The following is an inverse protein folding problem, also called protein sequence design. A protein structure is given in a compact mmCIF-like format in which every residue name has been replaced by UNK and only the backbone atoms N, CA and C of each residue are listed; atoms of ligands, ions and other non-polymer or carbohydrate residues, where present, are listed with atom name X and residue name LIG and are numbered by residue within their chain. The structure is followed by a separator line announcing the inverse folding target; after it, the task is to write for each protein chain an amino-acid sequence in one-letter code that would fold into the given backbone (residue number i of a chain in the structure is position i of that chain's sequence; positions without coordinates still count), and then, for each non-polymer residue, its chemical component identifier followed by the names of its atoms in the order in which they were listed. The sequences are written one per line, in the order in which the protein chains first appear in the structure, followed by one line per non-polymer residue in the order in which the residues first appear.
data_IF_460213966415
#
_entry.id   IF_460213966415
#
_cell.length_a   1.000
_cell.length_b   1.000
_cell.length_c   1.000
_cell.angle_alpha   90.00
_cell.angle_beta   90.00
_cell.angle_gamma   90.00
#
_symmetry.space_group_name_H-M   'P 1'
#
loop_
_entity.id
_entity.type
_entity.pdbx_description
1 polymer ?
#
# COMPACT_ATOMS: atom_id res chain seq x y z
N UNK A 1 6.78 5.20 4.35
CA UNK A 1 6.46 3.44 3.90
C UNK A 1 6.23 3.64 2.11
N UNK A 2 7.17 3.26 1.45
CA UNK A 2 7.56 3.49 -0.14
C UNK A 2 6.96 2.04 -0.86
N UNK A 3 5.96 3.01 -1.60
CA UNK A 3 5.72 1.85 -3.12
C UNK A 3 6.62 2.25 -4.52
N UNK A 4 6.76 1.39 -5.00
CA UNK A 4 7.20 1.37 -6.02
C UNK A 4 7.00 0.03 -7.26
N UNK A 5 6.11 0.74 -8.20
CA UNK A 5 5.75 -0.38 -9.28
C UNK A 5 6.24 0.12 -10.49
N UNK A 6 6.68 -0.79 -11.22
CA UNK A 6 7.34 -0.72 -12.35
C UNK A 6 5.98 -0.91 -13.60
N UNK A 7 6.40 -0.73 -15.06
CA UNK A 7 5.03 -1.10 -15.79
C UNK A 7 3.73 -0.88 -15.60
N UNK A 8 3.89 0.30 -14.83
CA UNK A 8 2.02 0.40 -14.26
C UNK A 8 0.96 0.92 -15.82
N UNK A 9 1.65 0.88 -16.53
CA UNK A 9 1.47 0.33 -18.35
C UNK A 9 1.92 -0.42 -19.06
N UNK A 10 1.63 -1.21 -19.72
CA UNK A 10 2.11 -1.84 -20.85
C UNK A 10 1.49 -1.43 -22.45
N UNK A 11 2.31 -0.99 -23.25
CA UNK A 11 1.79 -0.34 -24.29
C UNK A 11 2.17 0.84 -25.03
N UNK A 12 1.08 1.40 -24.96
CA UNK A 12 1.85 2.90 -25.81
C UNK A 12 0.65 3.45 -24.25
N UNK A 13 2.41 4.49 -23.79
CA UNK A 13 2.20 5.20 -22.92
C UNK A 13 0.81 6.40 -23.03
N UNK A 14 -0.08 6.11 -21.83
CA UNK A 14 -1.43 7.77 -21.96
C UNK A 14 -1.06 8.88 -22.16
N UNK A 15 -1.58 9.60 -22.47
CA UNK A 15 -1.31 11.14 -22.38
C UNK A 15 -1.58 11.41 -21.59
N UNK A 16 -2.50 11.29 -20.34
CA UNK A 16 -2.35 10.93 -18.95
C UNK A 16 -2.56 10.28 -18.23
N UNK A 17 -2.49 10.49 -16.78
CA UNK A 17 -2.36 9.51 -16.00
C UNK A 17 -2.87 10.13 -14.76
N UNK A 18 -3.61 9.60 -13.70
CA UNK A 18 -4.86 10.48 -12.60
C UNK A 18 -4.56 8.78 -11.93
N UNK A 19 -4.02 9.45 -10.83
CA UNK A 19 -3.77 8.50 -9.62
C UNK A 19 -4.44 8.93 -8.61
N UNK A 20 -5.43 7.83 -8.09
CA UNK A 20 -6.06 7.69 -6.85
C UNK A 20 -5.81 7.10 -5.91
N UNK A 21 -6.06 6.87 -4.86
CA UNK A 21 -5.58 5.84 -3.57
C UNK A 21 -7.12 5.94 -3.03
N UNK A 22 -7.52 4.73 -2.65
CA UNK A 22 -8.67 4.38 -1.88
C UNK A 22 -8.47 3.02 -0.96
N UNK A 23 -9.50 3.16 0.13
CA UNK A 23 -9.43 1.74 0.92
C UNK A 23 -9.41 0.53 0.20
N UNK A 24 -8.98 -0.16 0.28
CA UNK A 24 -8.88 -1.23 -0.48
C UNK A 24 -9.73 -2.35 -0.22
N UNK A 25 -11.12 -2.44 0.46
CA UNK A 25 -12.29 -2.93 0.83
C UNK A 25 -13.38 -2.08 -0.41
N UNK A 26 -13.33 -0.51 -0.43
CA UNK A 26 -13.50 0.38 -1.80
C UNK A 26 -13.42 -0.32 -2.36
N UNK A 27 -12.01 -0.34 -2.94
CA UNK A 27 -11.43 -1.28 -4.30
C UNK A 27 -12.63 -2.89 -4.71
N UNK A 28 -12.71 -3.62 -3.38
CA UNK A 28 -13.44 -4.78 -3.73
C UNK A 28 -14.83 -4.39 -3.82
N UNK A 29 -15.41 -3.40 -3.80
CA UNK A 29 -16.55 -3.19 -4.03
C UNK A 29 -17.60 -3.28 -2.33
N UNK A 30 -17.40 -3.19 -1.18
CA UNK A 30 -18.20 -3.11 -0.17
C UNK A 30 -19.11 -2.10 -0.31
N UNK A 31 -20.59 -2.68 0.07
CA UNK A 31 -21.56 -1.73 -0.10
C UNK A 31 -21.64 -0.55 1.04
N UNK A 32 -20.98 -0.85 2.64
CA UNK A 32 -20.68 -0.07 3.24
C UNK A 32 -19.93 1.16 2.80
N UNK A 33 -18.73 1.18 1.44
CA UNK A 33 -17.79 1.83 1.71
C UNK A 33 -18.32 2.53 -0.48
N UNK A 34 -17.65 4.20 -0.06
CA UNK A 34 -17.39 4.67 -1.34
C UNK A 34 -16.22 4.26 -2.05
N UNK A 35 -16.22 3.72 -3.36
CA UNK A 35 -15.14 3.85 -4.13
C UNK A 35 -14.17 4.64 -4.86
N UNK A 36 -15.09 5.77 -4.69
CA UNK A 36 -14.99 7.27 -5.32
C UNK A 36 -14.09 8.16 -3.72
N UNK A 37 -13.93 7.91 -2.99
CA UNK A 37 -13.39 8.61 -1.72
C UNK A 37 -11.95 8.30 -1.67
N UNK A 38 -11.00 9.01 -2.66
CA UNK A 38 -10.04 9.30 -2.81
C UNK A 38 -9.22 9.57 -1.91
N UNK A 39 -8.57 8.62 -0.90
CA UNK A 39 -7.74 9.16 0.23
C UNK A 39 -6.33 9.55 -0.23
N UNK A 40 -5.73 10.55 0.84
CA UNK A 40 -4.50 11.22 0.73
C UNK A 40 -3.59 9.83 1.54
N UNK A 41 -3.97 9.28 2.41
CA UNK A 41 -3.46 8.45 3.10
C UNK A 41 -1.70 9.10 4.05
N UNK A 42 -2.14 10.41 4.11
CA UNK A 42 -0.50 10.55 4.34
C UNK A 42 0.56 10.63 3.65
N UNK A 43 0.30 10.55 2.33
CA UNK A 43 1.57 10.29 1.28
C UNK A 43 2.09 11.77 1.37
N UNK A 44 3.50 11.56 0.96
CA UNK A 44 4.31 12.68 1.26
C UNK A 44 5.40 13.16 -0.12
N UNK A 45 5.41 11.83 -0.82
CA UNK A 45 6.20 12.77 -1.57
C UNK A 45 5.11 10.94 -3.04
N UNK A 46 5.30 11.86 -4.25
CA UNK A 46 4.86 10.84 -5.44
C UNK A 46 5.46 11.62 -6.81
N UNK A 47 6.14 10.18 -7.36
CA UNK A 47 6.95 10.70 -8.60
C UNK A 47 6.63 9.58 -9.78
N UNK A 48 6.25 10.27 -10.94
CA UNK A 48 6.43 9.03 -11.90
C UNK A 48 7.78 9.52 -13.11
N UNK A 49 8.42 8.10 -13.91
CA UNK A 49 9.25 7.82 -14.51
C UNK A 49 8.36 7.13 -15.65
N UNK A 50 9.05 8.15 -16.79
CA UNK A 50 8.91 7.86 -18.15
C UNK A 50 10.41 7.52 -18.43
N UNK A 51 10.54 6.60 -19.00
CA UNK A 51 11.85 5.60 -19.23
C UNK A 51 13.42 6.19 -18.60
N UNK A 52 13.17 5.90 -17.01
CA UNK A 52 13.71 6.97 -15.98
C UNK A 52 14.34 7.94 -15.66
N UNK A 53 13.26 9.00 -16.63
CA UNK A 53 13.06 10.37 -16.98
C UNK A 53 11.52 10.74 -15.91
N UNK A 54 12.08 11.51 -14.90
CA UNK A 54 11.40 11.61 -13.94
C UNK A 54 10.15 12.96 -14.41
N UNK A 55 8.87 12.78 -14.55
CA UNK A 55 7.83 13.62 -14.83
C UNK A 55 6.63 14.19 -13.94
N UNK A 56 6.46 15.62 -13.52
CA UNK A 56 6.96 16.44 -14.22
C UNK A 56 8.44 16.71 -13.60
N UNK A 57 9.13 16.84 -13.81
CA UNK A 57 10.58 17.39 -13.52
C UNK A 57 10.73 17.70 -12.00
N UNK A 58 9.55 18.82 -11.31
CA UNK A 58 9.21 18.89 -9.94
C UNK A 58 8.44 18.11 -9.62
N UNK A 59 8.43 16.98 -8.51
CA UNK A 59 8.14 16.13 -7.60
C UNK A 59 7.64 16.48 -7.08
N UNK A 60 6.19 15.36 -6.51
CA UNK A 60 4.84 16.33 -5.47
C UNK A 60 5.21 16.03 -4.52
N UNK A 61 5.69 16.32 -3.30
CA UNK A 61 5.97 16.37 -1.86
C UNK A 61 4.81 17.32 -1.25
N UNK A 62 3.49 16.42 -0.75
CA UNK A 62 2.47 17.03 -0.70
C UNK A 62 2.89 17.06 1.19
N UNK A 63 2.60 17.87 2.39
CA UNK A 63 2.46 17.72 3.30
C UNK A 63 1.10 17.95 3.87
N UNK A 64 0.02 16.93 4.19
CA UNK A 64 -1.20 17.05 4.50
C UNK A 64 -1.49 17.75 5.93
N UNK A 65 -0.46 17.34 6.85
CA UNK A 65 -0.37 17.68 8.52
C UNK A 65 -0.46 19.20 8.51
N UNK A 66 0.31 19.60 7.52
CA UNK A 66 1.09 21.19 7.21
C UNK A 66 0.06 22.12 6.78
N UNK A 67 -0.99 21.45 5.93
CA UNK A 67 -1.79 21.54 5.04
C UNK A 67 -0.61 22.32 3.77
N UNK A 68 0.59 21.61 3.68
CA UNK A 68 1.28 22.02 2.40
C UNK A 68 1.57 20.78 1.17
N UNK A 69 0.27 20.94 0.72
CA UNK A 69 -0.52 20.29 -0.52
C UNK A 69 -0.44 21.23 -1.90
N UNK A 70 -0.60 22.64 -1.55
CA UNK A 70 -0.65 22.92 -2.94
C UNK A 70 -0.46 22.86 -4.58
N UNK A 71 0.58 22.21 -4.78
CA UNK A 71 1.67 21.65 -5.68
C UNK A 71 0.51 20.33 -6.26
N UNK A 72 0.46 19.65 -5.79
CA UNK A 72 -0.37 18.19 -5.47
C UNK A 72 -2.06 18.76 -6.01
N UNK A 73 -2.25 19.75 -5.17
CA UNK A 73 -3.69 20.06 -5.82
C UNK A 73 -3.80 21.36 -6.98
N UNK A 74 -2.85 21.82 -7.24
CA UNK A 74 -2.39 22.24 -8.83
C UNK A 74 -2.41 21.22 -9.87
N UNK A 75 -1.55 20.07 -9.39
CA UNK A 75 -1.83 18.87 -10.56
C UNK A 75 -3.28 18.33 -11.46
N UNK A 76 -4.14 18.40 -10.62
CA UNK A 76 -5.54 18.31 -10.91
C UNK A 76 -5.80 19.91 -12.26
N UNK A 77 -5.34 20.49 -12.10
CA UNK A 77 -5.76 22.00 -13.44
C UNK A 77 -4.63 21.65 -14.46
N UNK A 78 -3.55 21.30 -13.81
CA UNK A 78 -2.45 21.64 -14.73
C UNK A 78 -2.49 20.26 -15.85
N UNK A 79 -2.96 19.20 -15.05
CA UNK A 79 -3.10 18.27 -16.08
C UNK A 79 -4.37 17.91 -16.80
N UNK A 80 -5.75 18.75 -16.86
CA UNK A 80 -6.55 18.64 -17.28
C UNK A 80 -6.72 19.58 -18.63
N UNK A 81 -5.38 20.56 -18.69
CA UNK A 81 -6.33 21.84 -19.88
C UNK A 81 -7.28 22.75 -19.18
N UNK A 82 -7.51 22.71 -18.00
CA UNK A 82 -8.57 23.56 -17.94
C UNK A 82 -7.85 25.19 -17.39
N UNK A 83 -6.26 25.24 -17.86
CA UNK A 83 -5.56 26.75 -17.96
C UNK A 83 -6.76 27.30 -19.16
N UNK A 84 -7.78 28.13 -19.08
CA UNK A 84 -8.41 28.94 -20.07
C UNK A 84 -9.48 28.26 -20.65
N UNK A 85 -10.28 26.95 -20.44
CA UNK A 85 -11.44 26.47 -20.69
C UNK A 85 -12.40 26.81 -19.53
N UNK A 86 -14.01 27.14 -19.56
CA UNK A 86 -14.91 27.09 -18.69
C UNK A 86 -15.55 25.70 -18.24
N UNK A 87 -14.52 24.73 -17.84
CA UNK A 87 -14.38 23.23 -17.18
C UNK A 87 -13.84 23.29 -15.85
N UNK A 88 -14.85 23.90 -15.09
CA UNK A 88 -14.42 23.77 -13.41
C UNK A 88 -14.13 22.30 -13.11
N UNK A 89 -12.62 22.33 -12.08
CA UNK A 89 -13.19 21.40 -11.47
C UNK A 89 -13.24 21.73 -10.14
N UNK A 90 -14.55 21.66 -9.91
CA UNK A 90 -15.61 21.71 -8.34
C UNK A 90 -14.42 21.19 -7.25
N UNK A 91 -13.33 20.88 -7.16
CA UNK A 91 -13.04 20.35 -5.87
C UNK A 91 -12.49 21.83 -5.40
N UNK A 92 -12.56 22.23 -4.48
CA UNK A 92 -12.07 22.85 -3.34
C UNK A 92 -10.79 22.72 -3.00
N UNK A 93 -9.58 23.20 -2.41
CA UNK A 93 -8.33 22.60 -1.39
C UNK A 93 -9.04 22.11 -0.62
N UNK A 94 -9.91 22.40 0.32
CA UNK A 94 -9.90 21.83 1.23
C UNK A 94 -11.07 20.71 1.31
N UNK A 95 -12.15 20.56 0.10
CA UNK A 95 -12.06 18.98 0.26
C UNK A 95 -11.14 18.05 -0.64
N UNK A 96 -10.19 18.86 -1.31
CA UNK A 96 -9.30 18.16 -1.64
C UNK A 96 -8.67 16.98 -0.76
N UNK A 97 -8.52 17.58 0.38
CA UNK A 97 -7.73 16.72 1.32
C UNK A 97 -8.68 15.93 2.37
N UNK A 98 -10.10 15.76 1.81
CA UNK A 98 -10.83 15.43 2.71
C UNK A 98 -11.24 14.31 1.73
N UNK A 99 -10.78 13.74 0.83
CA UNK A 99 -11.16 12.53 -0.05
C UNK A 99 -11.46 12.52 -1.28
N UNK A 100 -10.91 13.82 -2.25
CA UNK A 100 -11.26 14.22 -3.35
C UNK A 100 -9.41 14.25 -3.54
N UNK A 101 -8.24 13.49 -3.21
CA UNK A 101 -7.40 13.83 -3.60
C UNK A 101 -7.12 12.52 -4.88
N UNK A 102 -6.81 13.54 -6.21
CA UNK A 102 -6.09 12.86 -6.93
C UNK A 102 -4.94 13.33 -7.46
N UNK A 103 -3.88 12.62 -8.09
CA UNK A 103 -2.55 13.44 -8.54
C UNK A 103 -2.70 13.21 -10.19
N UNK A 104 -2.63 14.38 -10.88
CA UNK A 104 -2.75 14.08 -12.39
C UNK A 104 -1.15 14.31 -13.18
N UNK A 105 -0.98 13.68 -14.30
CA UNK A 105 0.53 13.30 -14.50
C UNK A 105 -0.17 13.70 -16.09
N UNK A 106 0.15 15.08 -17.06
CA UNK A 106 0.29 15.70 -17.95
C UNK A 106 1.44 14.24 -18.86
N UNK A 107 1.59 13.78 -19.65
CA UNK A 107 2.72 12.92 -20.56
C UNK A 107 2.24 13.30 -22.16
N UNK A 108 1.57 14.53 -22.51
CA UNK A 108 1.34 14.70 -23.52
C UNK A 108 2.48 15.31 -24.23
N UNK A 109 3.47 14.75 -25.08
CA UNK A 109 4.73 15.27 -26.01
C UNK A 109 4.42 17.00 -26.05
N UNK A 110 3.46 17.44 -26.38
CA UNK A 110 2.76 18.88 -26.44
C UNK A 110 2.57 19.66 -25.59
N UNK A 111 2.56 19.07 -24.25
CA UNK A 111 1.70 19.62 -22.99
C UNK A 111 0.11 20.30 -23.85
N UNK A 112 -0.16 19.56 -24.39
CA UNK A 112 -1.37 20.35 -25.42
C UNK A 112 -1.97 19.06 -25.68
N UNK A 113 -4.18 19.28 -25.57
CA UNK A 113 -5.10 17.64 -25.50
C UNK A 113 -5.39 18.28 -27.07
N UNK A 114 -5.22 19.48 -27.84
CA UNK A 114 -5.76 19.70 -28.80
C UNK A 114 -5.96 18.45 -29.42
N UNK A 115 -6.84 17.98 -30.45
CA UNK A 115 -6.43 17.44 -32.02
C UNK A 115 -5.18 17.27 -32.75
N UNK A 116 -3.81 16.87 -32.16
CA UNK A 116 -2.76 17.06 -32.93
C UNK A 116 -2.61 15.55 -32.89
N UNK A 117 -2.38 14.78 -34.24
CA UNK A 117 -1.62 13.51 -34.75
C UNK A 117 -0.24 13.36 -33.50
N UNK A 118 -0.30 13.17 -32.14
CA UNK A 118 0.99 13.10 -31.07
C UNK A 118 1.22 11.61 -31.74
N UNK A 119 2.62 11.67 -31.71
CA UNK A 119 3.40 10.41 -32.51
C UNK A 119 2.87 9.50 -30.85
N UNK A 120 2.43 7.80 -31.19
CA UNK A 120 2.35 7.12 -30.34
C UNK A 120 3.83 6.83 -29.77
N UNK A 121 4.15 7.29 -29.00
CA UNK A 121 5.22 6.91 -27.57
C UNK A 121 4.76 5.46 -26.97
N UNK A 122 6.03 4.37 -27.26
CA UNK A 122 6.13 3.29 -26.50
C UNK A 122 7.23 4.03 -25.33
N UNK A 123 6.75 3.44 -23.98
CA UNK A 123 8.12 4.03 -23.09
C UNK A 123 7.49 2.96 -21.36
N UNK A 124 8.27 2.65 -20.92
CA UNK A 124 8.01 2.65 -19.20
C UNK A 124 7.78 3.19 -18.48
N UNK A 125 6.47 2.96 -17.86
CA UNK A 125 5.90 4.14 -16.14
C UNK A 125 6.43 3.32 -15.31
N UNK A 126 7.30 3.77 -14.33
CA UNK A 126 7.68 3.66 -13.12
C UNK A 126 6.73 4.65 -12.02
N UNK A 127 6.21 4.59 -11.47
CA UNK A 127 5.36 5.29 -10.26
C UNK A 127 6.03 5.10 -8.60
N UNK A 128 6.50 5.64 -8.19
CA UNK A 128 7.09 5.97 -6.94
C UNK A 128 6.15 6.54 -6.11
N UNK A 129 6.04 5.74 -4.84
CA UNK A 129 5.35 6.78 -3.64
C UNK A 129 5.88 6.86 -1.96
N UNK A 130 5.33 7.27 -1.57
CA UNK A 130 5.83 7.61 -0.28
C UNK A 130 5.00 8.40 1.00
N UNK A 131 4.59 7.76 1.71
CA UNK A 131 3.59 8.11 3.06
C UNK A 131 4.50 7.95 4.72
N UNK A 132 3.61 9.04 4.80
CA UNK A 132 4.40 9.87 6.32
C UNK A 132 4.19 8.89 7.27
N UNK A 133 3.07 8.37 7.60
CA UNK A 133 2.27 7.47 8.37
C UNK A 133 2.30 6.09 7.88
N UNK A 134 2.57 4.89 8.35
CA UNK A 134 2.18 3.69 8.00
C UNK A 134 0.50 3.24 7.52
N UNK A 135 0.70 2.73 6.43
CA UNK A 135 -0.66 2.60 5.89
C UNK A 135 -1.18 1.03 6.61
N UNK A 136 -2.70 1.10 7.11
CA UNK A 136 -3.30 0.45 7.84
C UNK A 136 -3.07 -1.16 7.01
N UNK A 137 -2.70 -1.90 7.70
CA UNK A 137 -2.13 -3.00 7.12
C UNK A 137 -3.42 -3.75 6.36
N UNK A 138 -3.69 -4.12 5.15
CA UNK A 138 -4.39 -5.31 4.34
C UNK A 138 -4.98 -6.01 5.42
N UNK A 139 -3.98 -6.86 6.04
CA UNK A 139 -4.20 -7.97 7.08
C UNK A 139 -4.78 -7.71 7.92
N UNK A 140 -4.37 -6.50 8.87
CA UNK A 140 -5.06 -5.94 9.94
C UNK A 140 -6.37 -5.81 10.17
N UNK A 141 -6.62 -5.14 8.51
CA UNK A 141 -8.17 -4.88 8.44
C UNK A 141 -9.31 -6.01 7.98
N UNK A 142 -8.36 -7.14 7.86
CA UNK A 142 -9.19 -8.26 7.05
C UNK A 142 -9.23 -8.88 8.46
N UNK A 143 -8.67 -9.06 8.97
CA UNK A 143 -8.46 -10.05 10.29
C UNK A 143 -9.12 -9.42 12.12
N UNK A 144 -9.24 -7.89 11.98
CA UNK A 144 -10.30 -7.60 12.53
C UNK A 144 -11.61 -7.79 12.51
N UNK A 145 -12.00 -7.30 11.37
CA UNK A 145 -13.33 -7.83 10.77
C UNK A 145 -14.00 -8.76 10.47
N UNK A 146 -13.02 -10.13 10.35
CA UNK A 146 -13.67 -11.62 10.12
C UNK A 146 -14.30 -11.67 11.11
N UNK A 147 -15.67 -12.48 10.93
CA UNK A 147 -16.55 -12.87 12.35
C UNK A 147 -15.75 -14.15 13.21
N UNK A 148 -14.67 -14.67 12.59
CA UNK A 148 -14.50 -15.73 13.57
C UNK A 148 -13.11 -15.53 14.01
N UNK A 149 -12.21 -14.57 12.96
CA UNK A 149 -10.83 -14.31 13.93
C UNK A 149 -11.19 -12.77 14.60
N UNK A 150 -12.06 -12.05 14.15
CA UNK A 150 -12.03 -10.78 14.82
C UNK A 150 -12.12 -10.66 16.47
N UNK A 151 -12.54 -11.54 17.02
CA UNK A 151 -12.90 -11.80 18.57
C UNK A 151 -11.32 -11.86 19.31
N UNK A 152 -10.05 -12.74 18.33
CA UNK A 152 -8.98 -13.01 19.04
C UNK A 152 -8.09 -12.66 18.57
N UNK A 153 -8.23 -11.93 17.06
CA UNK A 153 -7.08 -10.79 16.80
C UNK A 153 -6.79 -9.64 17.48
N UNK A 154 -5.29 -10.21 17.98
CA UNK A 154 -4.65 -8.68 18.63
C UNK A 154 -4.24 -7.73 17.86
N UNK A 155 -3.35 -8.25 16.56
CA UNK A 155 -2.79 -7.29 15.29
C UNK A 155 -1.98 -7.67 14.86
N UNK A 156 -0.85 -6.87 14.37
CA UNK A 156 0.20 -7.28 12.99
C UNK A 156 1.33 -6.74 13.72
N UNK A 157 2.21 -7.54 14.10
CA UNK A 157 3.88 -7.02 14.79
C UNK A 157 4.68 -7.46 13.72
N UNK A 158 5.80 -6.56 14.17
CA UNK A 158 7.36 -6.60 13.24
C UNK A 158 7.86 -7.92 14.65
N UNK A 159 9.38 -8.82 14.10
CA UNK A 159 9.37 -9.89 14.92
C UNK A 159 10.05 -9.64 16.22
N UNK A 160 10.08 -8.50 16.47
CA UNK A 160 11.27 -7.96 17.69
C UNK A 160 10.21 -7.41 18.84
N UNK A 161 8.69 -6.94 18.17
CA UNK A 161 7.71 -6.17 18.79
C UNK A 161 6.41 -7.58 19.26
N UNK A 162 6.31 -8.62 18.81
CA UNK A 162 5.67 -9.75 18.97
C UNK A 162 5.14 -9.45 20.60
N UNK A 163 4.66 -9.27 21.00
CA UNK A 163 3.86 -9.00 22.52
C UNK A 163 3.14 -11.00 22.81
N UNK A 164 3.42 -11.42 24.09
CA UNK A 164 3.61 -12.63 24.76
C UNK A 164 2.04 -13.08 24.38
N UNK A 165 1.43 -14.53 24.12
CA UNK A 165 -0.09 -14.42 23.65
C UNK A 165 -0.22 -15.00 25.36
N UNK A 166 -1.17 -14.70 26.27
CA UNK A 166 -1.44 -15.19 27.58
C UNK A 166 -2.68 -15.55 27.52
N UNK A 167 -3.83 -15.31 26.47
CA UNK A 167 -5.37 -16.52 26.03
C UNK A 167 -5.15 -16.42 24.56
N UNK A 168 -6.65 -17.08 24.37
CA UNK A 168 -6.53 -17.42 22.99
C UNK A 168 -6.25 -16.17 21.92
N UNK A 169 -5.46 -16.14 21.24
CA UNK A 169 -5.61 -15.19 20.31
C UNK A 169 -4.69 -15.37 18.53
N UNK A 170 -4.86 -14.59 17.97
CA UNK A 170 -4.21 -14.84 16.58
C UNK A 170 -3.72 -13.09 16.29
N UNK A 171 -2.15 -13.69 16.22
CA UNK A 171 -1.42 -12.82 15.67
C UNK A 171 -0.33 -13.16 14.52
N UNK A 172 -0.99 -11.62 13.37
CA UNK A 172 -0.05 -11.74 12.13
C UNK A 172 1.86 -11.44 12.55
N UNK A 173 2.41 -11.86 12.08
CA UNK A 173 4.14 -11.27 12.26
C UNK A 173 4.58 -11.11 10.87
N UNK A 174 5.47 -10.16 10.94
CA UNK A 174 6.61 -9.67 10.18
C UNK A 174 7.81 -10.50 10.38
N UNK A 175 8.40 -11.09 9.63
CA UNK A 175 9.86 -11.78 9.96
C UNK A 175 10.78 -10.97 10.44
N UNK A 176 10.86 -9.63 9.73
CA UNK A 176 11.88 -8.47 9.84
C UNK A 176 11.35 -7.82 11.05
N UNK A 177 12.47 -6.79 11.69
CA UNK A 177 12.39 -6.28 12.71
C UNK A 177 11.51 -4.68 11.92
N UNK A 178 11.34 -3.87 12.91
CA UNK A 178 10.58 -2.49 12.86
C UNK A 178 11.14 -1.83 11.71
N UNK A 179 12.72 -1.69 12.05
CA UNK A 179 13.69 -1.32 11.04
C UNK A 179 13.81 -1.70 9.32
N UNK A 180 13.45 -3.07 9.34
CA UNK A 180 13.73 -3.46 7.88
C UNK A 180 12.69 -3.34 7.02
N UNK A 181 12.91 -3.94 5.83
CA UNK A 181 12.16 -4.23 5.01
C UNK A 181 11.23 -5.00 5.02
N UNK A 182 9.80 -4.93 5.24
CA UNK A 182 8.67 -6.03 5.39
C UNK A 182 8.76 -7.02 4.25
N UNK A 183 9.37 -8.04 4.36
CA UNK A 183 9.55 -9.15 3.25
C UNK A 183 8.83 -10.38 3.14
N UNK A 184 8.62 -11.02 4.36
CA UNK A 184 7.22 -11.96 4.70
C UNK A 184 6.69 -12.02 5.95
N UNK A 185 5.25 -12.55 5.32
CA UNK A 185 4.53 -12.99 6.79
C UNK A 185 4.50 -14.08 7.26
N UNK A 186 4.14 -14.27 8.57
CA UNK A 186 3.81 -15.46 8.99
C UNK A 186 2.62 -15.58 10.37
N UNK A 187 1.60 -16.65 10.88
CA UNK A 187 0.72 -15.95 11.57
C UNK A 187 0.89 -17.24 12.52
N UNK A 188 0.51 -17.05 13.93
CA UNK A 188 0.65 -17.36 14.84
C UNK A 188 -0.93 -17.48 15.88
N UNK A 189 -1.24 -18.37 16.54
CA UNK A 189 -2.46 -18.52 16.69
C UNK A 189 -2.19 -19.66 18.21
N UNK A 190 -3.03 -19.16 19.34
CA UNK A 190 -2.17 -19.88 20.45
C UNK A 190 -4.51 -19.89 21.12
N UNK A 191 -4.57 -20.99 20.85
CA UNK A 191 -5.95 -21.86 21.35
C UNK A 191 -5.78 -22.39 23.08
N UNK A 192 -4.91 -22.74 23.42
CA UNK A 192 -4.13 -23.04 25.05
C UNK A 192 -3.03 -22.60 25.53
N UNK A 193 -3.42 -22.56 26.80
CA UNK A 193 -2.34 -21.92 27.61
C UNK A 193 -0.66 -22.51 27.28
N UNK A 194 -0.66 -23.97 26.40
CA UNK A 194 0.92 -24.55 26.50
C UNK A 194 1.03 -24.37 25.13
N UNK A 195 0.21 -24.56 24.19
CA UNK A 195 0.81 -24.81 22.35
C UNK A 195 0.42 -23.77 21.79
N UNK A 196 1.13 -23.44 20.46
CA UNK A 196 1.46 -22.24 19.57
C UNK A 196 1.22 -23.57 18.46
N UNK A 197 0.20 -22.62 17.85
CA UNK A 197 0.67 -22.60 15.78
C UNK A 197 1.49 -21.90 15.17
N UNK A 198 2.36 -22.40 14.75
CA UNK A 198 2.77 -21.59 13.37
C UNK A 198 2.42 -21.61 12.21
N UNK A 199 1.81 -20.54 11.04
CA UNK A 199 1.85 -21.20 10.39
C UNK A 199 2.61 -20.18 9.16
N UNK A 200 3.17 -20.94 8.14
CA UNK A 200 4.10 -19.99 7.28
C UNK A 200 3.78 -20.82 5.71
N UNK A 201 3.53 -19.88 5.21
CA UNK A 201 3.10 -20.54 3.62
C UNK A 201 3.67 -20.90 2.74
N UNK A 202 5.40 -20.81 3.00
CA UNK A 202 6.63 -21.72 2.48
C UNK A 202 6.54 -23.17 3.22
N UNK A 203 5.95 -23.10 4.42
CA UNK A 203 5.92 -24.84 4.85
C UNK A 203 7.17 -24.79 5.98
N UNK A 204 7.89 -23.89 6.32
CA UNK A 204 8.70 -23.98 7.23
C UNK A 204 9.10 -23.72 8.62
N UNK A 205 10.39 -25.03 8.80
CA UNK A 205 10.07 -24.79 10.40
C UNK A 205 10.47 -22.98 11.17
N UNK A 206 9.71 -22.94 12.17
CA UNK A 206 10.02 -21.30 13.05
C UNK A 206 11.94 -20.88 13.00
N UNK A 207 12.63 -21.91 12.96
CA UNK A 207 14.24 -21.94 13.39
C UNK A 207 14.92 -21.30 11.99
N UNK A 208 13.28 -21.27 11.05
CA UNK A 208 14.49 -21.18 9.69
C UNK A 208 14.68 -18.99 9.36
N UNK A 209 13.22 -18.58 10.27
CA UNK A 209 13.29 -16.74 10.33
C UNK A 209 14.02 -16.45 11.53
N UNK A 210 15.29 -16.59 11.83
CA UNK A 210 16.07 -16.08 12.49
C UNK A 210 15.93 -16.00 13.98
N UNK A 211 16.57 -15.00 14.66
CA UNK A 211 16.58 -15.34 16.20
C UNK A 211 15.20 -14.28 17.13
N UNK A 212 14.74 -13.67 16.71
CA UNK A 212 13.38 -13.26 16.86
C UNK A 212 12.62 -13.78 17.00
N UNK A 213 11.89 -14.80 16.06
CA UNK A 213 10.94 -15.84 16.04
C UNK A 213 11.39 -16.95 16.60
N UNK A 214 12.74 -17.37 16.92
CA UNK A 214 13.03 -18.46 17.64
C UNK A 214 12.70 -18.19 19.12
N UNK A 215 13.29 -17.17 19.25
CA UNK A 215 13.50 -16.53 20.57
C UNK A 215 11.77 -16.47 21.00
N UNK A 216 10.91 -16.20 20.43
CA UNK A 216 9.37 -16.46 20.80
C UNK A 216 8.74 -17.55 21.01
N UNK A 217 8.86 -18.48 19.51
CA UNK A 217 8.35 -19.76 19.67
C UNK A 217 8.66 -20.53 20.74
N UNK A 218 10.08 -20.04 21.25
CA UNK A 218 10.71 -21.03 22.46
C UNK A 218 9.69 -20.57 23.89
N UNK A 219 9.02 -19.37 24.09
CA UNK A 219 8.22 -19.26 24.98
C UNK A 219 7.70 -20.15 25.19
N UNK A 220 7.21 -20.90 24.19
CA UNK A 220 5.96 -22.17 24.10
C UNK A 220 6.59 -23.54 24.47
N UNK A 221 5.73 -24.25 25.30
CA UNK A 221 6.15 -25.60 25.40
C UNK A 221 6.04 -26.57 24.64
N UNK A 222 5.08 -26.28 23.44
CA UNK A 222 4.79 -26.98 22.31
C UNK A 222 4.80 -25.77 20.93
N UNK A 223 5.04 -26.36 20.01
CA UNK A 223 4.80 -25.56 18.81
C UNK A 223 4.60 -26.36 17.93
N UNK A 224 3.41 -26.10 17.32
CA UNK A 224 2.46 -26.65 16.20
C UNK A 224 3.09 -26.00 14.87
N UNK A 225 3.54 -26.56 13.58
CA UNK A 225 3.70 -25.77 12.20
C UNK A 225 3.51 -26.63 11.15
N UNK A 226 2.95 -25.85 10.11
CA UNK A 226 2.51 -26.18 9.03
C UNK A 226 3.73 -27.15 8.16
N UNK A 227 4.06 -28.31 7.77
CA UNK A 227 5.39 -29.00 6.66
C UNK A 227 5.32 -28.70 5.51
N UNK A 228 3.80 -28.57 5.28
CA UNK A 228 3.39 -28.40 3.55
C UNK A 228 3.47 -26.81 3.08
N UNK A 229 4.15 -26.73 2.21
CA UNK A 229 4.46 -25.06 1.03
C UNK A 229 2.74 -25.15 0.22
N UNK A 230 2.21 -23.77 0.65
CA UNK A 230 1.03 -23.39 -0.19
C UNK A 230 1.35 -22.08 -0.99
N UNK A 231 2.68 -21.61 -0.80
CA UNK A 231 3.43 -20.95 -1.51
C UNK A 231 4.58 -20.87 -2.24
N UNK A 232 4.69 -20.57 -3.72
CA UNK A 232 6.06 -20.53 -3.93
C UNK A 232 7.43 -19.88 -3.70
N UNK A 233 8.39 -19.98 -3.56
CA UNK A 233 9.54 -19.04 -2.94
C UNK A 233 9.74 -17.70 -4.26
N UNK A 234 9.04 -17.72 -5.25
CA UNK A 234 9.20 -16.98 -6.28
C UNK A 234 7.48 -15.62 -6.33
N UNK A 235 7.15 -16.11 -5.22
CA UNK A 235 5.29 -15.50 -5.01
C UNK A 235 5.39 -14.37 -4.01
N UNK A 236 4.88 -13.12 -4.07
CA UNK A 236 4.70 -12.28 -2.89
C UNK A 236 3.17 -11.94 -2.26
N UNK A 237 2.79 -13.41 -2.01
CA UNK A 237 1.18 -13.18 -1.49
C UNK A 237 1.01 -14.18 -0.29
N UNK A 238 2.20 -13.76 0.37
CA UNK A 238 2.29 -14.35 2.10
C UNK A 238 1.06 -13.90 2.67
#
# INVERSE_FOLDING_TARGET
MSIAQDNVYVGQLPKRLVIGCVDNDAFHGSLSKNTFNFKHFNLNFIELYVDGQSVPYNLLEPNFDQDNYIRAYKSLFLGTENSGQDREIFISREEYAKGYTLYVFDLSPDLCDAEHLNLIKHGNLRLEMNFSKPLDQTIHRILSRDKHTSKFYKGVYPSDEISILRKKSIVVANIDCLSEARSHWIAFYKEKDEELEFFDSYGQHPESYGKNILKYTSTFPVVLWNSKAFQSPTSNVC
#
